data_IF_898059461464
#
_entry.id   IF_898059461464
#
_cell.length_a   1.000
_cell.length_b   1.000
_cell.length_c   1.000
_cell.angle_alpha   90.00
_cell.angle_beta   90.00
_cell.angle_gamma   90.00
#
_symmetry.space_group_name_H-M   'P 1'
#
loop_
_entity.id
_entity.type
_entity.pdbx_description
1 polymer ?
#
# COMPACT_ATOMS: atom_id res chain seq x y z
N UNK A 1 23.19 7.23 -0.93
CA UNK A 1 24.55 6.59 -0.24
C UNK A 1 24.15 5.18 -0.30
N UNK A 2 24.93 4.65 -1.19
CA UNK A 2 24.86 3.15 -1.71
C UNK A 2 25.05 2.42 -0.32
N UNK A 3 24.37 1.43 0.30
CA UNK A 3 24.32 1.06 1.51
C UNK A 3 24.94 -0.11 1.55
N UNK A 4 25.75 -0.51 0.00
CA UNK A 4 27.11 -1.64 0.11
C UNK A 4 28.21 -1.39 -0.11
N UNK A 5 29.40 -1.23 0.29
CA UNK A 5 30.68 -0.88 -0.18
C UNK A 5 31.13 -1.93 -0.76
N UNK A 6 31.92 -2.10 -1.63
CA UNK A 6 32.87 -3.45 -2.05
C UNK A 6 34.79 -2.43 -1.92
N UNK A 7 34.95 -2.14 -0.63
CA UNK A 7 36.50 -1.95 -0.75
C UNK A 7 37.21 -3.27 -0.62
N UNK A 8 38.10 -2.87 -1.17
CA UNK A 8 39.56 -3.89 -1.42
C UNK A 8 39.66 -5.02 -0.16
N UNK A 9 38.86 -4.42 0.91
CA UNK A 9 38.99 -5.63 1.76
C UNK A 9 37.06 -6.68 1.99
N UNK A 10 36.52 -6.80 0.98
CA UNK A 10 35.31 -7.06 0.25
C UNK A 10 34.05 -6.57 0.98
N UNK A 11 32.90 -7.04 0.37
CA UNK A 11 31.97 -6.37 0.44
C UNK A 11 31.41 -6.01 1.53
N UNK A 12 30.62 -5.28 1.83
CA UNK A 12 30.12 -4.75 3.54
C UNK A 12 28.34 -4.21 2.96
N UNK A 13 27.75 -4.43 4.09
CA UNK A 13 25.95 -4.09 4.24
C UNK A 13 26.74 -2.55 5.43
N UNK A 14 26.45 -1.35 5.45
CA UNK A 14 26.72 -0.61 6.48
C UNK A 14 28.00 -1.23 6.78
N UNK A 15 28.54 -1.56 8.01
CA UNK A 15 29.65 -1.50 8.56
C UNK A 15 29.81 -2.91 9.13
N UNK A 16 29.05 -3.65 8.33
CA UNK A 16 29.04 -5.05 8.54
C UNK A 16 29.44 -6.16 7.12
N UNK A 17 30.68 -6.71 7.70
CA UNK A 17 31.03 -7.34 6.29
C UNK A 17 30.26 -8.83 6.01
N UNK A 18 30.00 -8.93 4.58
CA UNK A 18 29.14 -9.72 4.64
C UNK A 18 29.28 -10.98 4.35
N UNK A 19 30.49 -11.27 4.20
CA UNK A 19 31.33 -12.64 4.43
C UNK A 19 31.01 -13.20 6.17
N UNK A 20 30.62 -12.36 6.85
CA UNK A 20 30.52 -13.02 8.35
C UNK A 20 29.26 -13.40 8.51
N UNK A 21 28.07 -12.42 7.73
CA UNK A 21 26.86 -12.59 7.48
C UNK A 21 26.51 -14.13 7.40
N UNK A 22 27.08 -14.50 5.85
CA UNK A 22 27.34 -15.36 4.92
C UNK A 22 27.82 -16.95 6.02
N UNK A 23 28.83 -16.78 6.77
CA UNK A 23 29.22 -17.78 7.85
C UNK A 23 28.16 -18.33 8.89
N UNK A 24 27.55 -16.82 9.31
CA UNK A 24 26.83 -17.40 10.38
C UNK A 24 25.40 -17.65 10.09
N UNK A 25 24.98 -16.57 9.18
CA UNK A 25 23.39 -17.07 8.44
C UNK A 25 23.51 -18.56 7.07
N UNK A 26 23.89 -18.50 6.78
CA UNK A 26 24.29 -19.52 5.43
C UNK A 26 24.14 -18.89 3.96
N UNK A 27 24.22 -19.13 2.78
CA UNK A 27 23.59 -19.10 1.61
C UNK A 27 22.59 -19.46 1.28
N UNK A 28 21.17 -19.03 0.56
CA UNK A 28 21.21 -17.88 0.02
C UNK A 28 20.94 -16.87 1.09
N UNK A 29 21.09 -16.14 1.31
CA UNK A 29 20.63 -15.21 2.73
C UNK A 29 19.97 -13.49 2.04
N UNK A 30 18.62 -12.71 2.17
CA UNK A 30 18.68 -11.78 1.71
C UNK A 30 19.12 -10.43 3.41
N UNK A 31 19.94 -9.79 2.62
CA UNK A 31 20.54 -8.68 3.39
C UNK A 31 20.02 -7.36 3.38
N UNK A 32 19.42 -6.78 4.30
CA UNK A 32 18.37 -5.32 4.20
C UNK A 32 19.09 -4.54 5.05
N UNK A 33 19.72 -3.01 4.30
CA UNK A 33 20.37 -1.97 5.24
C UNK A 33 19.20 -1.41 5.90
N UNK A 34 19.15 -1.17 7.27
CA UNK A 34 18.47 -0.29 7.88
C UNK A 34 18.08 1.20 7.75
N UNK A 35 19.72 1.31 7.78
CA UNK A 35 19.90 2.60 7.73
C UNK A 35 19.08 3.25 5.37
N UNK A 36 19.06 2.51 4.56
CA UNK A 36 18.62 2.84 3.71
C UNK A 36 17.13 2.99 3.36
N UNK A 37 16.63 2.04 4.20
CA UNK A 37 15.19 1.87 4.62
C UNK A 37 14.91 3.12 5.12
N UNK A 38 15.60 3.76 6.13
CA UNK A 38 15.18 4.47 6.64
C UNK A 38 15.48 6.30 5.82
N UNK A 39 16.19 5.88 5.25
CA UNK A 39 16.70 7.57 4.57
C UNK A 39 16.00 7.72 3.50
N UNK A 40 15.30 6.37 2.80
CA UNK A 40 14.43 6.59 1.40
C UNK A 40 12.77 7.13 2.38
N UNK A 41 12.52 6.56 3.58
CA UNK A 41 11.12 6.91 4.48
C UNK A 41 11.80 8.54 4.31
N UNK A 42 13.04 8.65 5.24
CA UNK A 42 13.16 10.44 5.17
C UNK A 42 12.81 11.37 4.83
N UNK A 43 12.74 10.63 2.92
CA UNK A 43 13.27 11.67 1.91
C UNK A 43 11.54 11.92 1.17
N UNK A 44 11.01 10.49 1.06
CA UNK A 44 9.45 11.05 1.66
C UNK A 44 8.96 11.87 2.24
N UNK A 45 8.93 11.73 3.43
CA UNK A 45 8.33 12.64 4.61
C UNK A 45 9.14 14.24 4.30
N UNK A 46 10.84 14.43 4.04
CA UNK A 46 11.04 15.63 3.41
C UNK A 46 10.33 16.48 2.52
N UNK A 47 10.04 15.52 1.31
CA UNK A 47 9.43 16.14 -0.01
C UNK A 47 7.68 16.23 -0.14
N UNK A 48 7.26 15.84 1.26
CA UNK A 48 5.83 16.01 1.62
C UNK A 48 5.58 16.95 2.41
N UNK A 49 6.60 17.67 3.13
CA UNK A 49 6.67 18.55 4.63
C UNK A 49 5.96 20.18 4.12
N UNK A 50 5.00 20.08 5.23
CA UNK A 50 4.06 21.12 5.59
C UNK A 50 2.44 20.86 4.33
N UNK A 51 2.55 19.54 4.15
CA UNK A 51 1.63 19.01 3.52
C UNK A 51 1.20 18.43 4.50
N UNK A 52 -0.53 17.88 4.71
CA UNK A 52 -1.39 17.71 5.03
C UNK A 52 -1.37 15.71 4.55
N UNK A 53 -0.27 14.95 4.72
CA UNK A 53 0.10 14.12 4.10
C UNK A 53 0.56 12.82 5.00
N UNK A 54 0.24 11.76 4.34
CA UNK A 54 0.49 9.94 4.72
C UNK A 54 0.73 9.26 4.14
N UNK A 55 2.02 8.84 4.28
CA UNK A 55 2.77 7.95 3.45
C UNK A 55 2.77 6.61 3.92
N UNK A 56 2.22 5.96 3.08
CA UNK A 56 1.73 4.77 3.07
C UNK A 56 2.26 3.52 2.19
N UNK A 57 2.99 2.37 2.96
CA UNK A 57 4.03 1.87 2.29
C UNK A 57 3.49 0.77 1.74
N UNK A 58 3.63 0.42 0.49
CA UNK A 58 3.28 -0.87 0.15
C UNK A 58 3.60 -1.71 0.52
N UNK A 59 2.71 -2.70 1.44
CA UNK A 59 3.22 -3.79 2.07
C UNK A 59 3.61 -5.14 1.04
N UNK A 60 3.16 -4.71 -0.26
CA UNK A 60 3.41 -6.49 -0.80
C UNK A 60 5.03 -6.16 -1.60
N UNK A 61 5.53 -5.32 -1.26
CA UNK A 61 6.85 -4.81 -1.81
C UNK A 61 7.92 -5.78 -1.41
N UNK A 62 7.82 -5.37 0.58
CA UNK A 62 7.94 -6.89 1.37
C UNK A 62 7.48 -6.85 2.56
N UNK A 63 6.86 -7.63 2.89
CA UNK A 63 5.82 -8.24 4.31
C UNK A 63 6.83 -9.05 5.41
N UNK A 64 7.87 -8.45 4.99
CA UNK A 64 8.71 -8.86 6.37
C UNK A 64 8.32 -7.80 7.73
N UNK A 65 8.27 -8.86 8.97
CA UNK A 65 7.46 -8.44 9.68
C UNK A 65 8.80 -7.05 10.59
N UNK A 66 10.06 -7.45 10.59
CA UNK A 66 11.00 -6.26 10.61
C UNK A 66 11.17 -4.63 10.52
N UNK A 67 10.88 -5.37 8.96
CA UNK A 67 10.72 -4.08 8.02
C UNK A 67 9.43 -3.28 8.26
N UNK A 68 8.25 -3.91 8.26
CA UNK A 68 6.92 -3.42 8.47
C UNK A 68 6.99 -2.45 10.38
N UNK A 69 7.71 -3.28 11.33
CA UNK A 69 7.82 -2.78 12.62
C UNK A 69 8.51 -1.26 12.62
N UNK A 70 9.49 -1.61 11.63
CA UNK A 70 10.33 -0.20 11.67
C UNK A 70 9.68 1.15 10.98
N UNK A 71 9.54 0.70 9.67
CA UNK A 71 8.13 1.81 8.82
C UNK A 71 7.46 2.23 9.81
N UNK A 72 6.00 1.24 10.81
CA UNK A 72 5.62 1.78 11.99
C UNK A 72 6.34 3.03 12.98
N UNK A 73 7.42 2.61 13.60
CA UNK A 73 8.28 3.28 14.31
C UNK A 73 8.01 4.52 13.90
N UNK A 74 8.32 4.64 12.37
CA UNK A 74 8.92 6.32 11.87
C UNK A 74 7.86 6.78 11.46
N UNK A 75 6.26 6.31 12.33
CA UNK A 75 5.30 7.00 11.76
C UNK A 75 4.25 6.54 10.06
N UNK A 76 5.11 5.51 9.44
CA UNK A 76 4.23 5.57 8.37
C UNK A 76 2.56 4.68 8.51
N UNK A 77 1.70 5.06 7.24
CA UNK A 77 0.97 4.40 7.13
C UNK A 77 1.19 3.20 6.38
N UNK A 78 0.47 1.82 5.81
CA UNK A 78 0.75 1.22 5.19
C UNK A 78 -0.80 0.89 4.01
N UNK A 79 -0.57 0.65 2.89
CA UNK A 79 -0.93 -0.10 1.77
C UNK A 79 -0.93 -1.60 1.91
N UNK A 80 -2.34 -2.35 1.71
CA UNK A 80 -2.33 -3.34 1.95
C UNK A 80 -2.88 -4.18 0.72
N UNK A 81 -3.01 -5.10 0.31
CA UNK A 81 -3.74 -5.68 -0.64
C UNK A 81 -4.56 -7.02 -0.36
N UNK A 82 -4.40 -7.19 1.13
CA UNK A 82 -4.85 -8.55 1.54
C UNK A 82 -5.35 -8.59 2.73
N UNK A 83 -6.08 -9.63 3.75
CA UNK A 83 -6.02 -9.97 5.15
C UNK A 83 -5.10 -10.46 5.60
N UNK A 84 -4.14 -10.82 4.90
CA UNK A 84 -2.81 -11.18 5.37
C UNK A 84 -2.24 -10.01 5.79
N UNK A 85 -1.73 -9.76 4.86
CA UNK A 85 -1.12 -7.80 4.84
C UNK A 85 -1.57 -7.13 5.76
N UNK A 86 -3.09 -7.04 6.23
CA UNK A 86 -3.69 -6.35 7.39
C UNK A 86 -2.89 -7.06 9.08
N UNK A 87 -2.98 -8.40 9.24
CA UNK A 87 -2.42 -9.08 10.02
C UNK A 87 -1.25 -8.94 10.28
N UNK A 88 0.03 -9.13 9.04
CA UNK A 88 1.07 -8.71 9.44
C UNK A 88 1.61 -7.03 9.76
N UNK A 89 0.73 -6.19 9.08
CA UNK A 89 0.76 -4.37 9.81
C UNK A 89 0.78 -4.99 11.49
N UNK A 90 -0.85 -5.29 11.93
CA UNK A 90 -1.18 -5.55 13.04
C UNK A 90 -0.02 -6.32 13.66
N UNK A 91 0.70 -6.89 13.92
CA UNK A 91 1.67 -7.65 14.29
C UNK A 91 2.96 -6.85 14.62
N UNK A 92 3.00 -6.21 13.20
CA UNK A 92 4.24 -5.01 13.29
C UNK A 92 4.06 -4.10 14.43
N UNK A 93 3.08 -3.81 14.56
CA UNK A 93 2.41 -2.69 15.26
C UNK A 93 2.42 -1.80 14.72
N UNK A 94 2.05 -1.78 13.93
CA UNK A 94 1.24 -0.78 12.48
C UNK A 94 -0.35 -0.03 13.06
N UNK A 95 -0.29 0.88 13.28
CA UNK A 95 -1.68 1.80 13.36
C UNK A 95 -2.80 1.86 12.18
N UNK A 96 -3.89 0.86 12.56
CA UNK A 96 -4.81 0.59 11.66
C UNK A 96 -5.56 1.97 11.08
N UNK A 97 -5.65 2.76 11.88
CA UNK A 97 -6.41 4.32 11.21
C UNK A 97 -5.32 4.78 10.43
N UNK A 98 -3.89 4.21 10.30
CA UNK A 98 -3.28 4.72 8.71
C UNK A 98 -3.16 3.21 7.74
N UNK A 99 -4.30 2.62 7.44
CA UNK A 99 -3.82 1.59 6.75
C UNK A 99 -4.89 1.65 5.90
N UNK A 100 -5.03 1.80 4.31
CA UNK A 100 -4.97 1.78 3.14
C UNK A 100 -5.66 0.23 2.31
N UNK A 101 -6.55 -0.34 2.09
CA UNK A 101 -6.97 -1.49 1.31
C UNK A 101 -7.10 -1.55 0.07
N UNK A 102 -6.00 -1.33 -0.59
CA UNK A 102 -6.13 -1.75 -1.93
C UNK A 102 -6.36 -3.20 -3.06
N UNK A 103 -6.29 -3.31 -4.30
CA UNK A 103 -6.76 -4.49 -4.67
C UNK A 103 -7.73 -4.96 -5.31
N UNK A 104 -7.99 -5.30 -6.19
CA UNK A 104 -8.90 -6.34 -6.92
C UNK A 104 -9.63 -7.25 -6.19
N UNK A 105 -10.65 -7.72 -5.91
CA UNK A 105 -11.41 -8.89 -5.26
C UNK A 105 -11.22 -9.16 -3.71
N UNK A 106 -11.07 -8.18 -3.16
CA UNK A 106 -11.83 -8.11 -1.71
C UNK A 106 -12.72 -8.74 -0.87
N UNK A 107 -12.40 -9.49 -0.32
CA UNK A 107 -13.10 -11.03 0.28
C UNK A 107 -14.08 -10.86 1.29
N UNK A 108 -15.47 -10.88 1.69
CA UNK A 108 -16.45 -10.88 2.41
C UNK A 108 -15.34 -10.88 3.76
N UNK A 109 -14.82 -11.87 4.03
CA UNK A 109 -13.78 -12.04 5.32
C UNK A 109 -13.01 -11.03 5.30
N UNK A 110 -12.02 -10.17 4.45
CA UNK A 110 -11.30 -9.28 4.49
C UNK A 110 -11.66 -8.10 5.10
N UNK A 111 -12.67 -8.00 4.18
CA UNK A 111 -13.37 -6.58 4.46
C UNK A 111 -13.98 -6.64 6.00
N UNK A 112 -14.42 -7.79 6.56
CA UNK A 112 -15.25 -7.84 8.24
C UNK A 112 -13.88 -7.15 8.88
N UNK A 113 -12.81 -8.49 8.65
CA UNK A 113 -11.33 -7.87 9.43
C UNK A 113 -11.26 -6.67 9.47
N UNK A 114 -11.07 -5.92 8.00
CA UNK A 114 -10.60 -4.25 7.69
C UNK A 114 -11.47 -3.69 8.51
N UNK A 115 -13.33 -4.01 8.65
CA UNK A 115 -13.81 -2.70 8.98
C UNK A 115 -13.72 -2.85 10.76
N UNK A 116 -13.77 -3.98 11.60
CA UNK A 116 -13.03 -4.39 12.43
C UNK A 116 -12.30 -3.50 13.57
N UNK A 117 -10.77 -3.72 12.36
CA UNK A 117 -9.73 -3.20 13.11
C UNK A 117 -10.00 -1.25 12.41
N UNK A 118 -11.24 -0.61 11.97
CA UNK A 118 -11.26 0.66 11.54
C UNK A 118 -10.28 1.09 10.83
N UNK A 119 -9.64 0.72 9.87
CA UNK A 119 -8.84 0.90 8.99
C UNK A 119 -8.71 2.52 8.21
N UNK A 120 -8.04 2.94 7.94
CA UNK A 120 -8.19 4.39 7.26
C UNK A 120 -8.98 4.24 6.26
N UNK A 121 -8.91 3.36 5.03
CA UNK A 121 -9.74 3.76 3.69
C UNK A 121 -9.66 2.54 3.03
N UNK A 122 -11.00 1.99 2.55
CA UNK A 122 -10.50 1.14 1.33
C UNK A 122 -10.87 1.83 0.11
N UNK A 123 -9.81 1.24 -0.78
CA UNK A 123 -9.94 1.84 -2.13
C UNK A 123 -10.36 0.94 -3.13
N UNK A 124 -11.47 0.76 -3.60
CA UNK A 124 -12.68 0.26 -3.74
C UNK A 124 -12.62 0.28 -5.81
N UNK A 125 -12.11 -0.98 -6.46
CA UNK A 125 -11.83 -0.80 -7.47
C UNK A 125 -13.63 -1.29 -8.49
N UNK A 126 -14.30 -1.47 -8.09
CA UNK A 126 -15.56 -1.84 -9.00
C UNK A 126 -16.97 -1.61 -8.18
N UNK A 127 -17.92 -1.42 -8.80
CA UNK A 127 -18.88 -0.97 -8.51
C UNK A 127 -19.74 -2.39 -7.66
N UNK A 128 -19.28 -3.73 -8.19
CA UNK A 128 -19.88 -4.84 -7.44
C UNK A 128 -19.30 -4.92 -5.99
N UNK A 129 -18.01 -4.62 -5.66
CA UNK A 129 -17.09 -4.37 -4.47
C UNK A 129 -18.05 -3.64 -3.68
N UNK A 130 -18.61 -2.23 -3.80
CA UNK A 130 -19.08 -1.15 -3.53
C UNK A 130 -20.24 -2.06 -2.70
N UNK A 131 -21.10 -2.64 -3.40
CA UNK A 131 -22.34 -2.59 -3.03
C UNK A 131 -22.12 -3.94 -2.00
N UNK A 132 -20.57 -4.93 -1.90
CA UNK A 132 -20.57 -5.78 -1.61
C UNK A 132 -19.98 -5.43 -0.08
N UNK A 133 -19.51 -4.11 0.22
CA UNK A 133 -18.76 -3.42 1.14
C UNK A 133 -20.00 -2.78 1.95
N UNK A 134 -20.43 -1.66 1.36
CA UNK A 134 -21.75 -1.90 2.16
C UNK A 134 -22.35 -2.54 2.78
N UNK A 135 -22.93 -3.91 2.20
CA UNK A 135 -23.84 -4.83 3.24
C UNK A 135 -22.60 -5.33 4.26
N UNK A 136 -21.50 -6.03 4.15
CA UNK A 136 -20.82 -6.30 5.09
C UNK A 136 -20.61 -4.76 6.15
N UNK A 137 -20.27 -3.91 5.76
CA UNK A 137 -20.54 -2.65 6.67
C UNK A 137 -21.70 -2.64 7.53
N UNK A 138 -23.12 -2.63 7.10
CA UNK A 138 -24.37 -2.96 7.45
C UNK A 138 -24.37 -4.22 8.49
N UNK A 139 -23.65 -5.02 7.92
CA UNK A 139 -23.87 -6.52 8.51
C UNK A 139 -23.07 -6.47 9.96
N UNK A 140 -22.03 -5.56 10.33
CA UNK A 140 -21.00 -5.53 11.31
C UNK A 140 -21.95 -4.11 11.97
N UNK A 141 -22.57 -3.55 11.37
CA UNK A 141 -22.71 -2.26 12.30
C UNK A 141 -21.31 -1.24 12.18
N UNK A 142 -20.87 -0.63 10.93
CA UNK A 142 -19.87 -0.30 10.88
C UNK A 142 -20.18 0.64 9.74
N UNK A 143 -19.60 1.46 9.62
CA UNK A 143 -19.52 2.96 8.65
C UNK A 143 -17.65 2.98 7.68
N UNK A 144 -17.86 1.92 6.47
CA UNK A 144 -16.62 2.09 5.51
C UNK A 144 -16.11 3.13 5.33
N UNK A 145 -14.98 3.94 5.28
CA UNK A 145 -14.36 4.77 4.91
C UNK A 145 -13.75 3.88 3.61
N UNK A 146 -14.17 4.82 2.36
CA UNK A 146 -14.16 4.48 0.33
C UNK A 146 -13.51 5.49 -0.03
N UNK A 147 -12.82 4.90 -1.18
CA UNK A 147 -11.93 6.01 -2.25
C UNK A 147 -11.90 5.14 -3.40
N UNK A 148 -12.95 5.51 -4.49
CA UNK A 148 -12.51 4.67 -5.83
C UNK A 148 -11.20 4.85 -6.51
N UNK A 149 -10.83 4.15 -6.92
CA UNK A 149 -9.56 3.94 -7.36
C UNK A 149 -10.19 4.35 -8.93
N UNK A 150 -9.67 5.20 -9.40
CA UNK A 150 -10.33 5.68 -10.95
C UNK A 150 -8.90 5.95 -11.73
N UNK A 151 -9.06 5.33 -12.73
CA UNK A 151 -8.46 4.88 -13.95
C UNK A 151 -8.66 6.70 -15.10
N UNK A 152 -6.85 7.37 -15.07
CA UNK A 152 -7.42 8.72 -15.46
C UNK A 152 -7.18 8.95 -17.23
N UNK A 153 -7.22 7.88 -17.51
CA UNK A 153 -6.96 7.40 -19.02
C UNK A 153 -5.50 7.76 -19.46
N UNK A 154 -4.78 7.96 -18.92
CA UNK A 154 -3.25 8.51 -19.05
C UNK A 154 -2.89 7.46 -19.53
N UNK A 155 -1.53 7.25 -20.38
CA UNK A 155 -0.54 6.21 -20.46
C UNK A 155 0.59 6.88 -20.47
N UNK A 156 1.26 6.00 -19.39
CA UNK A 156 2.13 6.25 -18.54
C UNK A 156 3.68 5.78 -19.32
N UNK A 157 3.40 5.98 -20.29
CA UNK A 157 4.43 5.54 -21.54
C UNK A 157 5.51 4.45 -21.03
N UNK A 158 5.19 3.29 -19.95
CA UNK A 158 6.25 2.36 -19.91
C UNK A 158 5.53 1.02 -20.37
N UNK A 159 6.29 0.17 -19.97
CA UNK A 159 5.53 -1.52 -20.58
C UNK A 159 4.57 -2.06 -19.93
N UNK A 160 3.42 -2.64 -21.82
CA UNK A 160 2.26 -2.67 -21.80
C UNK A 160 1.69 -3.62 -20.05
N UNK A 161 2.30 -4.50 -19.87
CA UNK A 161 2.06 -5.24 -18.87
C UNK A 161 2.18 -4.55 -17.50
N UNK A 162 2.92 -3.17 -17.10
CA UNK A 162 2.66 -2.68 -16.03
C UNK A 162 1.66 -1.38 -15.95
N UNK A 163 1.05 -0.99 -17.03
CA UNK A 163 -0.18 0.31 -17.38
C UNK A 163 -1.12 -0.38 -16.28
N UNK A 164 -1.52 -0.26 -15.21
CA UNK A 164 -2.40 -0.02 -14.62
C UNK A 164 -3.58 0.84 -15.06
N UNK A 165 -2.73 2.11 -15.94
CA UNK A 165 -3.98 3.19 -16.08
C UNK A 165 -4.44 3.19 -17.12
N UNK A 166 -5.00 1.79 -17.93
CA UNK A 166 -5.48 1.92 -19.55
C UNK A 166 -6.92 1.34 -19.12
N UNK A 167 -8.08 1.65 -20.15
CA UNK A 167 -9.74 0.99 -19.91
C UNK A 167 -9.39 -0.70 -19.65
N UNK A 168 -8.49 -1.27 -20.20
CA UNK A 168 -8.56 -2.89 -20.58
C UNK A 168 -7.89 -3.36 -19.23
N UNK A 169 -7.51 -2.68 -18.19
CA UNK A 169 -6.72 -3.11 -17.12
C UNK A 169 -7.81 -3.68 -16.10
N UNK A 170 -7.88 -4.81 -14.99
CA UNK A 170 -8.43 -5.20 -13.91
C UNK A 170 -8.98 -4.46 -13.02
N UNK A 171 -8.00 -2.87 -13.13
CA UNK A 171 -7.94 -2.64 -11.83
C UNK A 171 -8.81 -1.36 -12.16
N UNK A 172 -9.65 -0.71 -10.99
CA UNK A 172 -9.97 0.62 -11.14
C UNK A 172 -10.80 0.62 -11.76
N UNK A 173 -12.04 1.86 -11.52
CA UNK A 173 -13.21 1.95 -12.19
C UNK A 173 -12.49 3.26 -13.16
N UNK A 174 -13.68 3.10 -14.90
CA UNK A 174 -13.18 3.65 -15.47
C UNK A 174 -13.66 5.22 -15.58
N UNK A 175 -13.21 6.53 -15.98
CA UNK A 175 -12.92 7.84 -15.50
C UNK A 175 -14.30 8.63 -15.80
N UNK A 176 -15.22 7.83 -16.77
CA UNK A 176 -16.64 8.25 -17.28
C UNK A 176 -17.56 7.61 -16.49
N UNK A 177 -17.20 6.44 -15.67
CA UNK A 177 -18.54 5.95 -14.50
C UNK A 177 -17.78 6.00 -13.54
N UNK A 178 -16.58 6.63 -13.24
CA UNK A 178 -16.58 7.42 -11.55
C UNK A 178 -17.51 8.47 -11.13
N UNK A 179 -17.79 9.53 -11.81
CA UNK A 179 -19.45 10.50 -11.20
C UNK A 179 -20.22 9.36 -11.06
N UNK A 180 -20.95 8.71 -11.96
CA UNK A 180 -21.76 7.74 -11.34
C UNK A 180 -21.83 6.92 -10.39
N UNK A 181 -20.80 5.98 -10.29
CA UNK A 181 -21.05 5.57 -8.94
C UNK A 181 -20.19 6.30 -7.59
N UNK A 182 -19.68 7.62 -7.54
CA UNK A 182 -19.85 8.24 -6.24
C UNK A 182 -21.24 8.61 -6.22
N UNK A 183 -22.11 8.90 -7.07
CA UNK A 183 -23.26 9.22 -6.74
C UNK A 183 -23.95 8.05 -5.92
N UNK A 184 -23.76 7.02 -6.53
CA UNK A 184 -24.12 5.69 -5.93
C UNK A 184 -23.78 5.35 -4.10
N UNK A 185 -22.58 5.81 -4.22
CA UNK A 185 -21.64 5.51 -3.03
C UNK A 185 -22.64 6.30 -1.93
N UNK A 186 -22.93 7.52 -2.78
CA UNK A 186 -23.67 8.71 -1.65
C UNK A 186 -24.49 8.11 -0.99
N UNK A 187 -25.51 7.20 -1.61
CA UNK A 187 -27.21 6.89 -1.13
C UNK A 187 -26.51 5.50 -0.61
N UNK A 188 -25.32 4.66 0.01
CA UNK A 188 -25.44 3.67 0.45
C UNK A 188 -25.02 4.17 1.49
N UNK A 189 -25.97 3.28 3.12
CA UNK A 189 -26.14 4.05 4.03
C UNK A 189 -25.06 3.64 4.74
N UNK A 190 -24.30 2.66 4.51
CA UNK A 190 -23.17 2.33 5.61
C UNK A 190 -21.42 2.52 4.90
N UNK A 191 -21.28 3.75 3.64
CA UNK A 191 -20.52 4.14 3.28
C UNK A 191 -20.35 5.52 3.98
N UNK A 192 -18.64 5.82 3.65
CA UNK A 192 -18.24 7.28 4.09
C UNK A 192 -17.54 7.73 2.69
N UNK A 193 -17.56 8.41 1.83
CA UNK A 193 -16.86 8.60 0.70
C UNK A 193 -15.60 9.76 1.49
N UNK A 194 -14.57 9.55 1.34
CA UNK A 194 -13.13 10.04 1.68
C UNK A 194 -11.88 10.63 0.70
N UNK A 195 -12.41 9.83 -0.39
CA UNK A 195 -11.63 10.73 -1.75
C UNK A 195 -11.46 9.93 -2.51
N UNK A 196 -10.20 10.17 -3.50
CA UNK A 196 -9.72 9.54 -4.55
C UNK A 196 -8.64 8.19 -4.61
N UNK A 197 -8.70 7.47 -5.59
CA UNK A 197 -7.73 6.68 -5.40
C UNK A 197 -6.82 6.44 -6.38
N UNK A 198 -5.95 6.83 -6.83
CA UNK A 198 -5.11 6.14 -8.60
C UNK A 198 -3.79 5.94 -8.22
N UNK A 199 -3.54 4.54 -9.06
CA UNK A 199 -2.46 4.11 -9.81
C UNK A 199 -2.44 3.81 -10.99
N UNK A 200 -0.87 4.64 -11.48
CA UNK A 200 -0.78 4.62 -12.84
C UNK A 200 0.00 3.06 -13.39
N UNK A 201 1.28 3.23 -12.08
CA UNK A 201 2.15 1.85 -12.85
C UNK A 201 2.85 2.08 -12.24
N UNK A 202 4.15 1.35 -12.42
CA UNK A 202 5.49 0.74 -11.45
C UNK A 202 6.70 1.73 -12.18
N UNK A 203 7.53 1.62 -12.19
CA UNK A 203 8.95 1.94 -12.67
C UNK A 203 8.99 3.17 -13.28
N UNK A 204 8.07 3.90 -13.10
CA UNK A 204 8.11 5.61 -14.24
C UNK A 204 9.56 6.61 -13.39
N UNK A 205 9.85 6.69 -14.32
CA UNK A 205 11.21 7.20 -14.12
C UNK A 205 10.90 8.80 -14.69
N UNK A 206 9.92 9.37 -15.25
CA UNK A 206 9.26 10.96 -15.20
C UNK A 206 8.42 11.61 -14.49
N UNK A 207 8.01 12.70 -13.92
CA UNK A 207 7.19 12.65 -12.91
C UNK A 207 5.62 13.36 -14.23
#
# INVERSE_FOLDING_TARGET
MNPIANPSSGARVENVPLAGIAERFGTPCYVYSRAALEAAFAAYRAALAGRNALICYAVKANPNLSILKRFAQLGAGFDIVSGGELARVLAAGGDPGKVVFSGVGKSRAEMRAALQQNIYCFNVESASELELLDRVAGETGKQAAVALRVNPDVDPKTHPYISTGLKSAKFGVPFDQAAALYRRAQALPHLRIRGIACHIGSQLLDP
#
